data_IF_539838120868
#
_entry.id   IF_539838120868
#
_cell.length_a   1.000
_cell.length_b   1.000
_cell.length_c   1.000
_cell.angle_alpha   90.00
_cell.angle_beta   90.00
_cell.angle_gamma   90.00
#
_symmetry.space_group_name_H-M   'P 1'
#
loop_
_entity.id
_entity.type
_entity.pdbx_description
1 polymer ?
#
# COMPACT_ATOMS: atom_id res chain seq x y z
N UNK A 1 7.20 -31.88 -13.08
CA UNK A 1 8.30 -31.34 -12.43
C UNK A 1 8.59 -29.90 -11.76
N UNK A 2 7.18 -30.09 -10.41
CA UNK A 2 7.18 -28.61 -9.74
C UNK A 2 8.34 -28.53 -9.09
N UNK A 3 9.40 -27.27 -9.42
CA UNK A 3 10.31 -27.12 -8.68
C UNK A 3 9.38 -26.17 -7.10
N UNK A 4 9.62 -26.82 -5.98
CA UNK A 4 9.70 -26.13 -4.78
C UNK A 4 10.35 -25.26 -4.88
N UNK A 5 9.39 -23.95 -5.31
CA UNK A 5 10.19 -22.31 -5.01
C UNK A 5 9.94 -21.98 -3.33
N UNK A 6 11.33 -22.32 -2.65
CA UNK A 6 11.34 -22.10 -1.22
C UNK A 6 11.12 -20.53 -0.77
N UNK A 7 10.08 -20.59 0.01
CA UNK A 7 9.22 -19.48 0.25
C UNK A 7 10.01 -18.62 1.30
N UNK A 8 10.88 -19.11 2.04
CA UNK A 8 11.66 -18.62 3.14
C UNK A 8 12.57 -17.58 2.97
N UNK A 9 12.77 -17.36 1.82
CA UNK A 9 13.87 -16.05 1.25
C UNK A 9 13.66 -14.96 1.68
N UNK A 10 11.52 -14.78 1.39
CA UNK A 10 11.18 -13.46 1.50
C UNK A 10 10.85 -13.08 3.14
N UNK A 11 10.17 -14.44 3.42
CA UNK A 11 10.08 -13.95 5.09
C UNK A 11 11.31 -13.39 5.75
N UNK A 12 12.91 -14.05 5.61
CA UNK A 12 13.65 -13.66 6.17
C UNK A 12 14.05 -11.79 5.74
N UNK A 13 13.77 -11.69 4.67
CA UNK A 13 14.28 -10.14 4.09
C UNK A 13 13.41 -8.74 4.69
N UNK A 14 11.89 -9.20 4.99
CA UNK A 14 11.07 -8.80 5.19
C UNK A 14 11.17 -8.50 7.07
N UNK A 15 11.36 -9.58 7.35
CA UNK A 15 11.94 -9.60 9.04
C UNK A 15 13.29 -8.99 9.14
N UNK A 16 14.20 -8.65 8.08
CA UNK A 16 15.34 -8.01 8.78
C UNK A 16 15.05 -6.25 8.15
N UNK A 17 14.29 -5.92 7.56
CA UNK A 17 13.93 -4.55 7.31
C UNK A 17 12.96 -4.57 8.50
N UNK A 18 12.23 -4.98 9.08
CA UNK A 18 11.56 -4.97 10.56
C UNK A 18 12.31 -4.54 11.34
N UNK A 19 13.48 -5.28 11.68
CA UNK A 19 14.34 -5.37 13.02
C UNK A 19 15.10 -4.25 12.86
N UNK A 20 15.69 -3.66 11.62
CA UNK A 20 16.53 -2.06 11.34
C UNK A 20 15.89 -1.10 11.71
N UNK A 21 14.23 -1.18 11.25
CA UNK A 21 13.27 -0.06 11.53
C UNK A 21 13.33 -0.20 13.08
N UNK A 22 12.97 -0.96 13.90
CA UNK A 22 12.93 -1.22 15.13
C UNK A 22 13.78 -0.24 15.82
N UNK A 23 14.89 -0.74 15.71
CA UNK A 23 16.24 -0.24 16.17
C UNK A 23 16.27 1.56 15.86
N UNK A 24 15.83 1.71 14.09
CA UNK A 24 15.51 2.64 14.30
C UNK A 24 14.62 4.05 15.03
N UNK A 25 13.29 3.24 15.24
CA UNK A 25 12.65 4.29 15.82
C UNK A 25 12.52 3.83 17.32
N UNK A 26 13.50 3.05 18.13
CA UNK A 26 14.02 2.88 19.44
C UNK A 26 14.93 4.05 19.22
N UNK A 27 15.85 4.25 18.57
CA UNK A 27 16.89 5.19 18.95
C UNK A 27 15.84 6.63 18.90
N UNK A 28 15.04 6.87 18.02
CA UNK A 28 14.13 7.85 17.61
C UNK A 28 13.46 8.12 18.89
N UNK A 29 12.63 7.22 19.54
CA UNK A 29 12.16 7.57 20.49
C UNK A 29 13.01 7.67 21.90
N UNK A 30 14.06 7.60 21.91
CA UNK A 30 14.75 7.51 23.23
C UNK A 30 16.10 9.16 22.86
N UNK A 31 16.08 9.20 21.49
CA UNK A 31 16.96 10.64 21.77
C UNK A 31 16.32 11.79 21.39
N UNK A 32 15.49 11.71 20.50
CA UNK A 32 14.53 12.59 19.64
C UNK A 32 13.33 13.14 19.88
N UNK A 33 12.62 12.03 20.67
CA UNK A 33 11.18 12.31 21.21
C UNK A 33 11.36 13.35 21.97
N UNK A 34 10.76 14.77 22.30
CA UNK A 34 10.63 15.31 23.02
C UNK A 34 10.04 15.31 24.27
N UNK A 35 9.09 14.36 24.23
CA UNK A 35 8.33 13.77 25.48
C UNK A 35 8.39 11.85 25.19
N UNK A 36 7.75 11.39 26.22
CA UNK A 36 7.19 9.79 26.19
C UNK A 36 5.68 10.21 26.58
N UNK A 37 5.10 9.11 25.46
CA UNK A 37 3.14 9.46 26.16
C UNK A 37 3.79 7.79 27.45
N UNK A 38 2.25 7.87 28.39
CA UNK A 38 2.59 7.29 29.25
C UNK A 38 1.48 5.91 28.47
N UNK A 39 2.14 5.07 28.51
CA UNK A 39 1.23 3.39 28.03
C UNK A 39 0.51 2.99 28.41
N UNK A 40 0.37 3.40 29.95
CA UNK A 40 -0.84 3.20 30.97
C UNK A 40 -2.61 3.75 30.72
N UNK A 41 -2.03 4.88 29.72
CA UNK A 41 -3.46 5.66 29.48
C UNK A 41 -3.94 5.47 28.27
N UNK A 42 -5.51 5.17 28.20
CA UNK A 42 -6.19 4.98 27.41
C UNK A 42 -5.95 6.07 26.29
N UNK A 43 -5.80 6.96 26.02
CA UNK A 43 -5.37 8.33 25.19
C UNK A 43 -4.52 8.05 24.36
N UNK A 44 -3.35 7.00 25.02
CA UNK A 44 -1.86 6.90 23.99
C UNK A 44 -2.44 5.82 23.31
N UNK A 45 -3.14 4.93 23.14
CA UNK A 45 -3.57 3.74 22.77
C UNK A 45 -4.70 4.38 21.27
N UNK A 46 -5.18 5.74 22.39
CA UNK A 46 -6.13 5.90 20.95
C UNK A 46 -5.42 6.83 19.57
N UNK A 47 -4.48 7.56 20.14
CA UNK A 47 -3.64 8.04 19.33
C UNK A 47 -2.60 7.08 18.63
N UNK A 48 -2.33 5.89 19.01
CA UNK A 48 -1.50 4.88 18.57
C UNK A 48 -2.27 4.08 17.32
N UNK A 49 -3.62 3.68 18.09
CA UNK A 49 -4.05 2.84 16.89
C UNK A 49 -5.06 4.27 15.36
N UNK A 50 -5.10 5.13 15.79
CA UNK A 50 -5.27 6.13 14.91
C UNK A 50 -4.13 7.06 13.92
N UNK A 51 -3.52 7.07 14.81
CA UNK A 51 -1.97 7.65 14.08
C UNK A 51 -1.21 7.13 13.00
N UNK A 52 -1.39 5.28 13.66
CA UNK A 52 -0.63 3.92 12.59
C UNK A 52 -1.83 3.98 11.27
N UNK A 53 -3.09 4.01 11.53
CA UNK A 53 -4.39 3.55 10.71
C UNK A 53 -4.21 5.24 9.75
N UNK A 54 -3.95 6.00 10.35
CA UNK A 54 -4.13 7.04 9.37
C UNK A 54 -2.69 6.97 8.42
N UNK A 55 -1.44 6.85 9.04
CA UNK A 55 -0.30 7.15 8.31
C UNK A 55 -0.29 5.56 7.42
N UNK A 56 -1.63 4.51 7.71
CA UNK A 56 -1.27 3.72 6.85
C UNK A 56 -1.87 3.91 5.60
N UNK A 57 -3.18 4.39 5.81
CA UNK A 57 -3.88 5.45 4.77
C UNK A 57 -2.82 6.23 3.71
N UNK A 58 -2.05 7.07 4.54
CA UNK A 58 -0.98 7.96 3.35
C UNK A 58 -0.36 7.09 2.87
N UNK A 59 0.42 6.00 3.38
CA UNK A 59 1.53 5.41 2.38
C UNK A 59 0.96 4.58 1.56
N UNK A 60 -0.20 3.97 2.07
CA UNK A 60 -1.22 2.96 1.05
C UNK A 60 -1.92 3.86 0.03
N UNK A 61 -1.76 5.49 0.12
CA UNK A 61 -2.16 5.96 -1.18
C UNK A 61 -0.76 6.38 -2.03
N UNK A 62 0.26 6.47 -0.92
CA UNK A 62 1.52 6.82 -2.09
C UNK A 62 1.81 5.45 -2.74
N UNK A 63 1.78 4.56 -2.56
CA UNK A 63 1.68 3.18 -2.88
C UNK A 63 1.54 3.45 -4.31
N UNK A 64 0.14 3.42 -4.37
CA UNK A 64 -0.53 3.91 -5.42
C UNK A 64 -0.22 4.80 -6.74
N UNK A 65 0.36 5.70 -5.97
CA UNK A 65 0.48 6.96 -6.89
C UNK A 65 1.84 7.62 -7.06
N UNK A 66 3.09 6.77 -6.69
CA UNK A 66 4.59 6.61 -6.83
C UNK A 66 4.83 5.30 -7.46
N UNK A 67 5.48 5.10 -8.48
CA UNK A 67 6.12 3.47 -9.20
C UNK A 67 6.91 3.25 -8.67
N UNK A 68 7.58 3.82 -8.20
CA UNK A 68 8.45 3.20 -6.68
C UNK A 68 8.13 2.45 -6.04
N UNK A 69 7.07 2.65 -5.36
CA UNK A 69 6.85 2.14 -4.22
C UNK A 69 5.36 1.43 -4.45
N UNK A 70 4.83 1.61 -5.61
CA UNK A 70 3.88 0.70 -6.21
C UNK A 70 4.52 -0.64 -6.85
N UNK A 71 6.30 -0.74 -7.12
CA UNK A 71 6.56 -2.08 -6.99
C UNK A 71 6.69 -2.67 -6.22
N UNK A 72 6.50 -2.19 -4.69
CA UNK A 72 6.59 -3.07 -3.83
C UNK A 72 4.93 -3.64 -3.88
N UNK A 73 4.02 -2.83 -3.91
CA UNK A 73 2.71 -3.52 -3.75
C UNK A 73 1.94 -3.73 -4.81
N UNK A 74 2.21 -3.78 -6.11
CA UNK A 74 1.89 -4.20 -7.13
C UNK A 74 1.11 -5.67 -7.23
N UNK A 75 2.34 -6.91 -6.92
CA UNK A 75 1.76 -8.24 -6.33
C UNK A 75 0.97 -8.40 -5.49
N UNK A 76 0.73 -7.55 -4.65
CA UNK A 76 -0.76 -8.07 -4.23
C UNK A 76 -1.78 -7.33 -4.79
N UNK A 77 -1.80 -6.69 -5.63
CA UNK A 77 -3.13 -6.36 -6.30
C UNK A 77 -2.58 -7.33 -7.87
N UNK A 78 -1.79 -8.05 -8.05
CA UNK A 78 -1.70 -8.88 -9.60
C UNK A 78 -2.70 -10.37 -9.33
N UNK A 79 -3.55 -10.42 -8.02
CA UNK A 79 -4.35 -11.88 -8.04
C UNK A 79 -5.65 -11.51 -8.76
N UNK A 80 -5.98 -11.97 -10.05
CA UNK A 80 -7.15 -12.22 -10.53
C UNK A 80 -8.62 -12.76 -9.74
N UNK A 81 -8.08 -13.09 -8.37
CA UNK A 81 -8.92 -13.75 -7.49
C UNK A 81 -8.98 -13.05 -6.61
N UNK A 82 -10.19 -12.78 -5.45
CA UNK A 82 -9.77 -12.22 -4.21
C UNK A 82 -11.02 -12.79 -3.20
N UNK A 83 -9.68 -12.94 -2.60
CA UNK A 83 -9.45 -13.88 -1.55
C UNK A 83 -8.54 -13.87 -0.43
N UNK A 84 -8.47 -14.60 0.74
CA UNK A 84 -7.20 -14.30 1.43
C UNK A 84 -6.10 -15.06 1.31
N UNK A 85 -6.28 -15.68 0.52
CA UNK A 85 -4.54 -15.78 -0.37
C UNK A 85 -3.92 -14.45 -1.46
N UNK A 86 -4.72 -13.80 -1.63
CA UNK A 86 -4.63 -12.38 -1.58
C UNK A 86 -4.37 -11.55 -0.87
N UNK A 87 -4.44 -11.64 0.42
CA UNK A 87 -4.43 -11.05 1.64
C UNK A 87 -2.77 -11.61 2.25
N UNK A 88 -2.49 -12.45 2.00
CA UNK A 88 -0.93 -13.48 2.39
C UNK A 88 0.14 -12.92 1.45
N UNK A 89 -0.45 -12.92 -0.16
CA UNK A 89 0.62 -12.30 -0.85
C UNK A 89 1.22 -10.97 -0.79
N UNK A 90 2.43 -10.68 0.02
CA UNK A 90 2.84 -9.63 0.77
C UNK A 90 4.15 -9.21 -0.36
N UNK A 91 4.47 -8.00 0.29
CA UNK A 91 5.62 -6.99 -0.37
C UNK A 91 6.84 -8.00 0.11
N UNK A 92 8.00 -8.21 -0.80
CA UNK A 92 9.51 -8.44 -0.32
C UNK A 92 10.15 -7.37 0.39
N UNK A 93 9.81 -6.42 0.06
CA UNK A 93 10.79 -5.09 0.40
C UNK A 93 10.12 -4.16 0.83
N UNK A 94 9.99 -3.86 2.42
CA UNK A 94 9.48 -2.13 3.35
C UNK A 94 10.23 -1.36 3.02
N UNK A 95 11.12 -1.42 2.63
CA UNK A 95 11.89 -0.24 2.62
C UNK A 95 10.86 1.20 2.92
N UNK A 96 10.12 1.46 2.17
CA UNK A 96 9.23 2.69 1.43
C UNK A 96 8.33 2.95 2.61
N UNK A 97 7.59 1.68 3.40
CA UNK A 97 6.67 2.00 4.27
C UNK A 97 7.45 2.25 6.03
N UNK A 98 9.14 1.74 6.18
CA UNK A 98 9.62 2.33 7.50
C UNK A 98 9.79 3.93 7.48
N UNK A 99 9.84 4.72 6.86
CA UNK A 99 9.64 5.85 6.88
C UNK A 99 8.46 6.64 7.52
N UNK A 100 7.31 5.97 6.87
CA UNK A 100 6.08 6.42 7.06
C UNK A 100 5.76 6.60 8.63
N UNK A 101 6.09 5.57 9.29
CA UNK A 101 5.90 4.97 10.82
C UNK A 101 6.73 6.28 11.80
N UNK A 102 7.42 6.71 11.34
CA UNK A 102 8.61 8.13 12.03
C UNK A 102 8.20 8.50 12.95
N UNK A 103 7.00 9.30 12.38
CA UNK A 103 6.19 10.29 13.23
C UNK A 103 5.86 9.72 14.65
N UNK A 104 5.52 8.59 14.48
CA UNK A 104 4.28 8.37 16.04
C UNK A 104 5.72 7.80 17.31
N UNK A 105 6.91 7.14 16.96
CA UNK A 105 8.07 7.32 17.74
C UNK A 105 8.45 8.96 18.20
N UNK A 106 8.53 10.02 17.52
CA UNK A 106 8.99 11.00 17.38
C UNK A 106 8.10 11.64 18.47
N UNK A 107 6.75 11.35 17.97
CA UNK A 107 5.61 11.97 19.21
C UNK A 107 5.34 11.05 20.40
N UNK A 108 6.86 10.21 20.78
CA UNK A 108 6.66 9.53 22.22
C UNK A 108 5.86 8.54 21.85
N UNK A 109 5.45 7.78 21.04
CA UNK A 109 4.79 6.37 21.08
C UNK A 109 6.23 5.37 20.87
N UNK A 110 5.87 4.41 22.13
CA UNK A 110 7.16 3.52 22.02
C UNK A 110 6.86 2.65 21.21
N UNK A 111 8.51 2.25 20.53
CA UNK A 111 7.97 1.16 19.09
C UNK A 111 7.16 0.06 19.14
N UNK A 112 7.05 -0.35 20.60
CA UNK A 112 6.34 -2.06 20.66
C UNK A 112 4.89 -1.24 20.10
N UNK A 113 4.76 -0.21 20.82
CA UNK A 113 3.23 0.13 20.82
C UNK A 113 2.78 0.28 19.07
N UNK A 114 3.72 1.23 18.52
CA UNK A 114 3.51 1.37 17.16
C UNK A 114 3.43 -0.39 16.08
N UNK A 115 4.32 -0.97 16.48
CA UNK A 115 4.46 -2.33 16.05
C UNK A 115 3.11 -3.05 16.41
N UNK A 116 2.63 -3.02 17.58
CA UNK A 116 1.61 -3.48 18.06
C UNK A 116 -0.19 -3.19 17.13
N UNK A 117 0.05 -1.87 17.14
CA UNK A 117 -0.98 -1.39 16.39
C UNK A 117 -0.79 -1.55 15.04
N UNK A 118 0.12 -1.38 14.62
CA UNK A 118 0.42 -1.74 12.88
C UNK A 118 -0.46 -3.35 12.93
N UNK A 119 0.37 -4.15 13.41
CA UNK A 119 -0.04 -5.63 13.51
C UNK A 119 -1.96 -5.95 13.35
N UNK A 120 -2.67 -5.02 14.80
CA UNK A 120 -4.02 -4.63 14.78
C UNK A 120 -4.64 -4.42 13.26
N UNK A 121 -3.65 -3.42 12.38
CA UNK A 121 -4.55 -2.88 11.71
C UNK A 121 -4.36 -3.88 10.47
N UNK A 122 -3.35 -4.72 10.15
CA UNK A 122 -2.74 -5.60 9.44
C UNK A 122 -3.51 -7.12 9.63
N UNK A 123 -4.02 -7.61 11.14
CA UNK A 123 -5.32 -8.08 11.31
C UNK A 123 -6.91 -8.57 10.91
N UNK A 124 -7.10 -7.16 11.03
CA UNK A 124 -7.64 -6.27 10.55
C UNK A 124 -7.82 -6.52 9.06
N UNK A 125 -7.20 -6.13 8.50
CA UNK A 125 -7.18 -6.03 6.86
C UNK A 125 -7.28 -7.29 5.82
N UNK A 126 -7.00 -7.92 7.02
CA UNK A 126 -6.75 -10.13 6.63
C UNK A 126 -8.22 -10.01 6.21
N UNK A 127 -9.17 -10.07 7.08
CA UNK A 127 -10.75 -10.38 6.94
C UNK A 127 -11.68 -10.22 5.86
N UNK A 128 -11.08 -8.68 5.48
CA UNK A 128 -11.36 -8.19 4.74
C UNK A 128 -11.40 -8.71 2.90
N UNK A 129 -10.77 -9.21 3.21
CA UNK A 129 -10.14 -9.70 1.57
C UNK A 129 -10.91 -11.23 1.50
N UNK A 130 -12.26 -11.18 1.27
CA UNK A 130 -13.43 -12.14 0.49
C UNK A 130 -14.51 -11.58 0.08
N UNK A 131 -15.21 -12.15 -0.87
CA UNK A 131 -15.91 -12.21 -1.51
C UNK A 131 -17.45 -12.58 -0.95
N UNK A 132 -16.87 -13.64 -0.22
CA UNK A 132 -18.18 -13.97 0.67
C UNK A 132 -19.13 -12.99 1.40
N UNK A 133 -18.43 -11.95 1.85
CA UNK A 133 -19.09 -10.98 2.33
C UNK A 133 -19.77 -9.92 1.33
N UNK A 134 -20.92 -9.77 1.33
CA UNK A 134 -21.47 -8.07 0.57
C UNK A 134 -20.97 -7.31 1.29
N UNK A 135 -22.49 -6.03 1.01
CA UNK A 135 -22.57 -5.02 2.55
C UNK A 135 -22.92 -5.15 3.73
N UNK A 136 -22.32 -4.52 4.19
CA UNK A 136 -22.12 -4.52 5.64
C UNK A 136 -23.16 -3.33 6.27
N UNK A 137 -23.76 -3.33 7.27
CA UNK A 137 -25.03 -2.21 7.45
C UNK A 137 -24.42 -1.01 7.78
N UNK A 138 -25.12 0.40 6.56
CA UNK A 138 -24.76 1.80 6.82
C UNK A 138 -24.04 2.22 7.56
N UNK A 139 -24.01 2.35 9.13
CA UNK A 139 -23.20 3.01 10.07
C UNK A 139 -21.81 2.03 10.16
N UNK A 140 -21.84 0.78 10.10
CA UNK A 140 -20.21 0.29 9.67
C UNK A 140 -19.76 0.92 8.73
N UNK A 141 -19.94 0.69 7.24
CA UNK A 141 -20.02 1.08 6.08
C UNK A 141 -19.53 2.16 6.25
N UNK A 142 -20.09 3.16 6.70
CA UNK A 142 -19.69 4.63 6.84
C UNK A 142 -18.27 4.68 7.62
N UNK A 143 -18.26 3.90 8.42
CA UNK A 143 -17.03 4.49 9.33
C UNK A 143 -15.53 3.70 9.20
N UNK A 144 -15.53 2.45 8.59
CA UNK A 144 -14.96 0.95 9.08
C UNK A 144 -14.76 0.74 7.47
N UNK A 145 -13.44 0.72 7.05
CA UNK A 145 -12.73 -0.56 5.72
C UNK A 145 -13.39 -2.22 6.04
N UNK A 146 -14.48 -2.26 4.82
CA UNK A 146 -14.93 -3.54 4.87
C UNK A 146 -14.98 -4.58 3.24
N UNK A 147 -15.34 -5.69 3.32
CA UNK A 147 -14.99 -6.30 2.29
C UNK A 147 -15.56 -5.37 1.19
N UNK A 148 -16.65 -5.07 1.27
CA UNK A 148 -17.37 -4.31 -0.08
C UNK A 148 -16.22 -2.98 -0.39
N UNK A 149 -15.62 -2.07 0.37
CA UNK A 149 -14.72 -1.22 0.13
C UNK A 149 -13.66 -2.01 -0.34
N UNK A 150 -12.96 -2.75 0.06
CA UNK A 150 -11.64 -3.08 -0.35
C UNK A 150 -11.56 -4.51 -1.32
N UNK A 151 -13.11 -4.71 -2.18
CA UNK A 151 -12.93 -5.28 -3.11
C UNK A 151 -13.19 -4.25 -4.53
N UNK A 152 -13.18 -2.86 -3.94
CA UNK A 152 -13.19 -1.97 -4.76
C UNK A 152 -11.94 -1.05 -5.16
N UNK A 153 -11.29 -1.31 -4.00
CA UNK A 153 -9.53 -0.76 -3.71
C UNK A 153 -8.65 -1.92 -4.77
N UNK A 154 -9.05 -3.09 -4.49
CA UNK A 154 -8.42 -4.37 -5.60
C UNK A 154 -8.82 -4.48 -7.13
N UNK A 155 -10.31 -3.20 -7.76
CA UNK A 155 -10.86 -3.34 -8.57
C UNK A 155 -9.75 -2.59 -9.60
N UNK A 156 -9.58 -3.47 -10.87
CA UNK A 156 -9.14 -3.27 -12.07
C UNK A 156 -10.38 -1.88 -12.93
N UNK A 157 -11.31 -2.17 -12.77
CA UNK A 157 -12.00 -1.19 -13.59
C UNK A 157 -12.12 0.29 -13.17
N UNK A 158 -12.28 1.16 -14.52
CA UNK A 158 -11.76 2.16 -14.63
C UNK A 158 -12.15 3.02 -13.37
N UNK A 159 -13.55 3.15 -12.69
CA UNK A 159 -14.47 3.86 -11.95
C UNK A 159 -13.86 3.69 -10.63
N UNK A 160 -12.48 2.26 -10.28
CA UNK A 160 -12.14 1.47 -9.03
C UNK A 160 -11.22 2.16 -8.95
N UNK A 161 -10.17 2.79 -9.93
CA UNK A 161 -8.68 2.49 -9.93
C UNK A 161 -8.23 3.43 -8.81
N UNK A 162 -7.49 3.43 -7.99
CA UNK A 162 -6.69 4.84 -7.01
C UNK A 162 -7.60 5.06 -5.95
N UNK A 163 -8.31 4.07 -5.75
CA UNK A 163 -9.75 4.55 -4.42
C UNK A 163 -9.52 3.43 -3.32
N UNK A 164 -10.47 4.12 -1.85
CA UNK A 164 -10.40 3.24 -1.04
C UNK A 164 -9.16 2.80 -0.22
N UNK A 165 -8.30 3.11 0.08
CA UNK A 165 -6.83 3.22 0.51
C UNK A 165 -7.05 2.89 1.81
N UNK A 166 -8.23 3.33 2.94
CA UNK A 166 -7.95 2.83 4.41
C UNK A 166 -7.74 1.14 4.80
N UNK A 167 -7.27 1.33 5.81
CA UNK A 167 -6.68 0.10 6.37
C UNK A 167 -7.86 -0.38 7.04
N UNK A 168 -8.26 0.12 8.59
CA UNK A 168 -9.14 -0.04 9.53
C UNK A 168 -10.27 0.55 8.93
N UNK A 169 -10.16 2.14 8.82
CA UNK A 169 -10.88 3.51 9.05
C UNK A 169 -11.16 3.84 7.42
N UNK A 170 -12.24 3.79 7.02
CA UNK A 170 -12.85 4.18 5.66
C UNK A 170 -12.74 5.74 5.76
N UNK A 171 -13.11 6.13 6.90
CA UNK A 171 -13.42 7.59 7.19
C UNK A 171 -12.63 8.56 6.29
N UNK A 172 -11.09 7.90 5.92
CA UNK A 172 -9.62 8.41 5.53
C UNK A 172 -10.10 8.93 4.18
N UNK A 173 -10.36 7.47 3.48
CA UNK A 173 -11.23 8.11 2.51
C UNK A 173 -11.98 9.00 2.12
N UNK A 174 -13.29 9.14 2.78
CA UNK A 174 -14.20 10.31 2.85
C UNK A 174 -14.00 11.01 3.15
N UNK A 175 -12.84 11.68 4.15
CA UNK A 175 -12.14 12.88 4.03
C UNK A 175 -11.40 13.63 3.50
N UNK A 176 -10.24 12.76 2.53
CA UNK A 176 -9.56 13.13 1.44
C UNK A 176 -9.74 12.54 0.44
N UNK A 177 -11.44 12.27 -0.47
CA UNK A 177 -11.73 12.26 -1.53
C UNK A 177 -11.30 10.82 -2.39
N UNK A 178 -11.13 10.04 -1.66
CA UNK A 178 -10.37 8.88 -2.17
C UNK A 178 -11.80 7.86 -2.31
N UNK A 179 -12.68 7.85 -1.78
CA UNK A 179 -13.96 6.75 -1.38
C UNK A 179 -14.34 6.94 -2.45
N UNK A 180 -14.68 5.29 -2.55
CA UNK A 180 -15.59 4.94 -3.53
C UNK A 180 -16.41 3.99 -3.46
N UNK A 181 -17.82 3.68 -3.41
CA UNK A 181 -18.79 3.00 -2.97
C UNK A 181 -18.95 1.84 -4.34
N UNK A 182 -18.64 0.54 -3.61
CA UNK A 182 -19.38 -0.73 -4.62
C UNK A 182 -20.33 -0.64 -5.24
N UNK A 183 -20.21 -0.09 -6.40
CA UNK A 183 -21.76 0.16 -7.46
C UNK A 183 -21.81 -1.32 -8.04
N UNK A 184 -20.86 -1.82 -8.71
CA UNK A 184 -21.11 -3.53 -9.26
C UNK A 184 -19.15 -4.23 -8.89
N UNK A 185 -19.81 -5.60 -8.61
CA UNK A 185 -18.51 -6.68 -8.38
C UNK A 185 -17.19 -6.38 -9.38
N UNK A 186 -16.32 -6.19 -8.73
CA UNK A 186 -15.05 -5.58 -9.67
C UNK A 186 -14.70 -6.92 -10.28
N UNK A 187 -13.86 -6.43 -11.57
CA UNK A 187 -12.95 -7.05 -12.40
C UNK A 187 -11.32 -7.24 -11.56
N UNK A 188 -11.11 -8.05 -10.81
CA UNK A 188 -9.48 -7.92 -10.44
C UNK A 188 -8.38 -8.53 -11.36
N UNK A 189 -7.40 -7.80 -10.53
CA UNK A 189 -5.84 -8.00 -11.11
C UNK A 189 -5.05 -6.86 -11.52
N UNK A 190 -3.93 -6.89 -12.08
CA UNK A 190 -3.77 -5.73 -12.88
C UNK A 190 -4.39 -5.25 -14.31
N UNK A 191 -3.98 -3.82 -14.42
CA UNK A 191 -4.74 -3.07 -15.24
C UNK A 191 -3.88 -3.91 -16.77
N UNK A 192 -2.91 -4.25 -16.63
CA UNK A 192 -1.78 -4.48 -17.62
C UNK A 192 -1.40 -5.86 -16.96
N UNK A 193 -2.51 -7.45 -17.44
CA UNK A 193 -2.17 -8.52 -17.02
C UNK A 193 -0.62 -8.83 -16.68
N UNK A 194 -0.52 -10.22 -15.82
CA UNK A 194 0.90 -10.38 -15.47
C UNK A 194 0.38 -12.17 -15.32
N UNK A 195 0.67 -12.62 -16.53
CA UNK A 195 0.31 -14.56 -16.75
C UNK A 195 1.63 -15.30 -16.39
N UNK A 196 1.67 -15.08 -14.91
CA UNK A 196 2.92 -15.92 -14.24
C UNK A 196 2.51 -16.46 -13.14
N UNK A 197 2.91 -16.99 -11.89
CA UNK A 197 3.05 -17.82 -10.80
C UNK A 197 4.11 -17.87 -10.66
N UNK A 198 4.81 -17.22 -10.82
CA UNK A 198 6.46 -17.19 -10.67
C UNK A 198 6.63 -15.51 -9.83
N UNK A 199 7.11 -16.26 -8.55
CA UNK A 199 6.93 -15.10 -7.37
C UNK A 199 7.79 -13.74 -7.62
N UNK A 200 8.89 -14.27 -7.91
CA UNK A 200 9.88 -13.42 -8.21
C UNK A 200 9.56 -12.57 -9.60
N UNK A 201 9.46 -12.96 -10.39
CA UNK A 201 8.68 -12.19 -11.61
C UNK A 201 7.85 -11.39 -11.24
N UNK A 202 6.94 -11.51 -10.45
CA UNK A 202 5.95 -10.75 -10.09
C UNK A 202 6.34 -9.92 -9.38
N UNK A 203 7.07 -9.73 -8.08
CA UNK A 203 7.69 -8.98 -7.01
C UNK A 203 8.85 -7.88 -8.00
N UNK A 204 9.93 -8.53 -8.95
CA UNK A 204 11.00 -7.76 -9.61
C UNK A 204 10.63 -7.07 -10.73
N UNK A 205 9.00 -7.17 -11.43
CA UNK A 205 9.22 -6.86 -12.60
C UNK A 205 9.05 -5.25 -13.06
N UNK A 206 8.41 -4.78 -11.97
CA UNK A 206 8.60 -3.13 -12.00
C UNK A 206 9.58 -2.62 -11.43
N UNK A 207 10.13 -2.75 -10.69
CA UNK A 207 11.81 -2.54 -10.59
C UNK A 207 12.62 -2.64 -11.64
N UNK A 208 12.31 -4.14 -12.99
CA UNK A 208 13.01 -3.70 -14.00
C UNK A 208 12.39 -3.23 -15.34
N UNK A 209 11.78 -2.85 -14.67
CA UNK A 209 10.59 -1.90 -15.88
C UNK A 209 10.92 -0.60 -15.47
N UNK A 210 11.07 0.09 -14.19
CA UNK A 210 12.11 1.20 -13.88
C UNK A 210 13.07 1.65 -14.69
N UNK A 211 13.92 0.37 -14.32
CA UNK A 211 15.69 0.69 -14.47
C UNK A 211 15.62 0.29 -16.09
N UNK A 212 14.98 0.08 -16.49
CA UNK A 212 14.74 -0.05 -18.02
C UNK A 212 14.26 1.00 -18.90
N UNK A 213 13.30 2.36 -18.15
CA UNK A 213 12.55 3.29 -18.89
C UNK A 213 13.89 4.46 -18.33
N UNK A 214 14.22 4.49 -16.82
CA UNK A 214 15.68 5.10 -16.91
C UNK A 214 16.54 5.82 -17.37
N UNK A 215 17.37 4.03 -18.17
CA UNK A 215 18.23 4.25 -19.19
C UNK A 215 17.67 4.49 -20.08
N UNK A 216 16.59 4.12 -20.89
CA UNK A 216 16.06 4.72 -21.99
C UNK A 216 15.94 6.57 -22.52
N UNK A 217 15.79 7.17 -20.76
CA UNK A 217 15.04 8.54 -20.88
C UNK A 217 16.55 8.96 -20.84
N UNK A 218 16.42 10.27 -22.39
CA UNK A 218 17.51 11.24 -22.13
C UNK A 218 17.97 12.46 -21.41
N UNK A 219 16.37 12.37 -20.31
CA UNK A 219 16.43 14.13 -19.64
C UNK A 219 16.38 13.86 -18.43
N UNK A 220 16.99 14.03 -17.43
CA UNK A 220 16.77 13.92 -15.38
C UNK A 220 15.11 13.96 -15.80
N UNK A 221 14.61 15.01 -15.74
CA UNK A 221 13.20 15.24 -15.29
C UNK A 221 12.52 13.77 -15.86
N UNK A 222 12.22 13.29 -16.86
CA UNK A 222 12.20 12.15 -17.73
C UNK A 222 12.59 10.81 -16.27
N UNK A 223 13.65 10.57 -16.36
CA UNK A 223 14.19 9.49 -15.18
C UNK A 223 13.43 9.82 -14.06
N UNK A 224 13.47 11.15 -13.51
CA UNK A 224 12.32 11.04 -12.27
C UNK A 224 11.19 10.74 -12.38
N UNK A 225 10.53 11.13 -13.72
CA UNK A 225 8.85 10.93 -14.00
C UNK A 225 8.94 9.48 -13.88
N UNK A 226 10.08 8.67 -14.37
CA UNK A 226 9.40 7.05 -14.10
C UNK A 226 9.44 6.39 -13.29
N UNK A 227 10.41 7.20 -12.26
CA UNK A 227 10.25 6.61 -10.98
C UNK A 227 9.28 7.06 -9.58
N UNK A 228 9.64 8.39 -9.94
CA UNK A 228 8.48 8.92 -8.73
C UNK A 228 7.27 9.36 -9.61
N UNK A 229 6.93 9.69 -11.13
CA UNK A 229 5.57 9.45 -11.45
C UNK A 229 4.13 8.48 -11.30
N UNK A 230 3.53 8.20 -11.58
CA UNK A 230 2.07 7.39 -10.98
C UNK A 230 2.46 6.41 -11.97
N UNK A 231 2.24 4.91 -11.61
CA UNK A 231 2.45 4.24 -12.46
C UNK A 231 1.50 4.40 -13.86
N UNK A 232 2.14 3.82 -14.95
CA UNK A 232 1.92 4.50 -16.29
C UNK A 232 2.58 6.00 -16.96
N UNK A 233 2.90 6.51 -15.99
CA UNK A 233 3.73 7.65 -16.45
C UNK A 233 4.20 7.49 -17.38
N UNK A 234 4.28 8.36 -18.86
CA UNK A 234 5.14 8.59 -19.69
C UNK A 234 5.85 10.23 -20.23
N UNK A 235 6.50 10.45 -20.71
CA UNK A 235 7.20 11.51 -20.58
C UNK A 235 6.41 12.44 -22.11
N UNK A 236 6.03 13.36 -21.60
CA UNK A 236 4.94 14.49 -23.05
C UNK A 236 5.98 14.62 -24.35
N UNK A 237 5.22 13.89 -25.21
CA UNK A 237 5.95 14.41 -26.46
C UNK A 237 5.56 15.43 -26.91
N UNK A 238 7.07 15.94 -27.28
CA UNK A 238 6.25 17.34 -28.28
C UNK A 238 5.07 17.74 -29.43
N UNK A 239 4.70 18.27 -29.00
CA UNK A 239 2.87 18.65 -29.51
C UNK A 239 1.87 18.00 -28.84
N UNK A 240 1.94 17.98 -27.66
CA UNK A 240 0.92 17.62 -27.23
C UNK A 240 0.41 18.17 -25.88
N UNK A 241 -0.94 19.29 -26.36
CA UNK A 241 -1.82 20.54 -25.90
C UNK A 241 -1.81 19.86 -24.31
N UNK A 242 -2.03 20.84 -23.47
CA UNK A 242 -2.87 20.63 -22.52
C UNK A 242 -4.22 20.22 -22.02
N UNK A 243 -4.51 19.47 -22.97
CA UNK A 243 -5.73 18.46 -22.94
C UNK A 243 -5.56 17.20 -21.40
N UNK A 244 -6.33 17.46 -19.97
CA UNK A 244 -6.58 16.91 -19.23
C UNK A 244 -5.27 15.80 -19.07
N UNK A 245 -4.52 15.59 -18.13
CA UNK A 245 -4.12 14.75 -17.58
C UNK A 245 -4.59 13.40 -18.11
N UNK A 246 -3.89 12.58 -18.70
CA UNK A 246 -4.27 11.10 -19.23
C UNK A 246 -4.63 10.24 -17.54
N UNK A 247 -5.81 10.35 -17.45
CA UNK A 247 -6.21 9.02 -16.78
C UNK A 247 -5.41 8.04 -16.83
N UNK A 248 -4.35 7.56 -16.80
CA UNK A 248 -3.83 6.21 -17.27
C UNK A 248 -4.49 5.20 -17.83
N UNK A 249 -3.98 5.49 -19.31
CA UNK A 249 -4.82 4.88 -20.24
C UNK A 249 -4.43 3.64 -19.92
N UNK A 250 -5.03 2.50 -20.09
CA UNK A 250 -4.18 1.13 -19.77
C UNK A 250 -4.06 0.81 -21.11
N UNK A 251 -2.93 0.25 -21.24
CA UNK A 251 -1.57 -0.88 -22.50
C UNK A 251 -2.18 -1.41 -21.84
#
# INVERSE_FOLDING_TARGET
>A
MGEHLDGSGFGSTSAGWKALALLGYAAIYVYLAPWHLPVNRWYTWVIALLGVDLLYYGYHRIAHRVRLIWATHQAHHSSQYFNFATAVRQKWNNSGEILMWIPLPLLGLPPWMVYFSWSLNLIYQFWVHTERIDKLPRPFEFVFNTPSHHRVHHGMDKIYLDKNYGGILIIWDRLFGSFQPELFRPHYGLTKQVDTFNIWALQTREYVAIARDWRSASRLRDRLGYVFGPPGWEPRRAGQTDGALPLATPR
#
